data_IF_714544823328
#
_entry.id   IF_714544823328
#
_cell.length_a   1.000
_cell.length_b   1.000
_cell.length_c   1.000
_cell.angle_alpha   90.00
_cell.angle_beta   90.00
_cell.angle_gamma   90.00
#
_symmetry.space_group_name_H-M   'P 1'
#
loop_
_entity.id
_entity.type
_entity.pdbx_description
1 polymer ?
#
# COMPACT_ATOMS: atom_id res chain seq x y z
N UNK A 1 32.52 -1.34 -6.34
CA UNK A 1 34.19 -1.66 -5.62
C UNK A 1 34.05 -1.99 -4.49
N UNK A 2 33.76 -0.31 -4.24
CA UNK A 2 34.10 0.16 -2.56
C UNK A 2 33.47 -0.55 -1.76
N UNK A 3 31.75 -0.54 -2.33
CA UNK A 3 30.77 -1.42 -1.33
C UNK A 3 31.68 -2.63 -0.78
N UNK A 4 32.13 -3.24 -1.84
CA UNK A 4 32.57 -4.91 -1.39
C UNK A 4 33.56 -4.57 -0.52
N UNK A 5 34.22 -3.76 0.22
CA UNK A 5 34.89 -3.86 1.54
C UNK A 5 34.18 -3.21 2.41
N UNK A 6 32.92 -3.21 2.79
CA UNK A 6 31.90 -3.14 4.06
C UNK A 6 31.09 -4.64 3.73
N UNK A 7 31.12 -5.64 2.80
CA UNK A 7 30.47 -6.54 2.72
C UNK A 7 31.10 -7.72 3.07
N UNK A 8 31.00 -8.69 4.06
CA UNK A 8 31.10 -9.63 4.54
C UNK A 8 31.10 -11.17 3.31
N UNK A 9 32.47 -11.40 3.18
CA UNK A 9 32.73 -12.48 2.53
C UNK A 9 33.54 -12.27 1.17
N UNK A 10 32.97 -11.05 0.50
CA UNK A 10 33.44 -10.38 -0.58
C UNK A 10 35.34 -10.71 -0.83
N UNK A 11 35.83 -10.18 0.44
CA UNK A 11 37.25 -10.00 0.43
C UNK A 11 38.24 -11.21 0.04
N UNK A 12 37.70 -12.28 1.33
CA UNK A 12 37.67 -13.42 1.26
C UNK A 12 37.52 -14.59 -0.08
N UNK A 13 36.55 -14.13 -0.80
CA UNK A 13 35.87 -15.10 -1.88
C UNK A 13 37.01 -14.02 -3.12
N UNK A 14 36.85 -12.76 -2.76
CA UNK A 14 37.45 -11.76 -4.40
C UNK A 14 36.60 -11.87 -5.36
N UNK A 15 35.51 -11.99 -5.16
CA UNK A 15 33.86 -11.82 -5.89
C UNK A 15 33.31 -10.36 -5.10
N UNK A 16 33.26 -9.69 -6.39
CA UNK A 16 32.20 -9.06 -6.29
C UNK A 16 30.62 -9.08 -5.42
N UNK A 17 29.91 -8.23 -5.09
CA UNK A 17 28.91 -8.45 -4.26
C UNK A 17 27.38 -9.09 -5.08
N UNK A 18 27.64 -8.85 -6.12
CA UNK A 18 26.41 -8.91 -7.77
C UNK A 18 26.88 -10.19 -8.06
N UNK A 19 28.68 -10.84 -7.79
CA UNK A 19 28.57 -12.13 -8.41
C UNK A 19 28.72 -13.03 -6.91
N UNK A 20 27.98 -12.34 -5.94
CA UNK A 20 27.88 -14.10 -5.26
C UNK A 20 29.03 -13.92 -4.01
N UNK A 21 29.63 -12.32 -3.87
CA UNK A 21 30.84 -12.46 -3.22
C UNK A 21 30.17 -12.56 -1.55
N UNK A 22 29.13 -11.86 -1.20
CA UNK A 22 29.01 -11.63 0.11
C UNK A 22 28.14 -13.21 0.64
N UNK A 23 28.45 -12.77 1.88
CA UNK A 23 27.87 -14.22 3.18
C UNK A 23 26.34 -14.68 3.13
N UNK A 24 25.77 -13.49 2.94
CA UNK A 24 23.80 -12.89 2.81
C UNK A 24 23.70 -12.14 1.65
N UNK A 25 22.77 -13.08 0.80
CA UNK A 25 22.77 -12.22 -0.44
C UNK A 25 20.90 -12.63 -0.68
N UNK A 26 20.35 -11.82 -0.66
CA UNK A 26 18.67 -11.16 -0.03
C UNK A 26 18.62 -10.30 -1.73
N UNK A 27 17.56 -11.05 -2.69
CA UNK A 27 16.95 -10.57 -3.47
C UNK A 27 15.16 -9.65 -3.43
N UNK A 28 15.18 -9.01 -3.07
CA UNK A 28 13.30 -8.92 -2.59
C UNK A 28 12.59 -8.75 -3.79
N UNK A 29 11.44 -9.59 -3.77
CA UNK A 29 10.18 -9.31 -4.84
C UNK A 29 9.25 -8.80 -4.43
N UNK A 30 9.14 -7.25 -4.67
CA UNK A 30 8.05 -6.36 -4.24
C UNK A 30 6.77 -6.81 -5.03
N UNK A 31 5.80 -7.13 -4.21
CA UNK A 31 4.08 -6.78 -4.80
C UNK A 31 3.85 -5.51 -4.65
N UNK A 32 3.07 -5.06 -5.96
CA UNK A 32 2.34 -3.90 -5.69
C UNK A 32 0.41 -3.89 -5.97
N UNK A 33 -0.30 -3.14 -5.20
CA UNK A 33 -1.42 -3.21 -5.81
C UNK A 33 -2.41 -4.04 -4.84
N UNK A 34 -1.89 -4.64 -3.83
CA UNK A 34 -2.79 -5.56 -3.02
C UNK A 34 -4.30 -5.46 -2.91
N UNK A 35 -4.37 -4.21 -1.97
CA UNK A 35 -5.68 -3.67 -1.90
C UNK A 35 -6.83 -3.37 -3.27
N UNK A 36 -5.96 -2.94 -4.10
CA UNK A 36 -6.83 -3.01 -5.16
C UNK A 36 -6.94 -4.72 -5.92
N UNK A 37 -5.97 -5.03 -6.18
CA UNK A 37 -6.37 -6.63 -6.79
C UNK A 37 -7.65 -7.51 -5.35
N UNK A 38 -7.11 -7.31 -4.12
CA UNK A 38 -8.32 -7.80 -3.05
C UNK A 38 -9.19 -7.12 -3.15
N UNK A 39 -9.71 -6.11 -3.17
CA UNK A 39 -10.92 -5.32 -3.52
C UNK A 39 -11.82 -5.80 -5.34
N UNK A 40 -10.90 -6.05 -6.21
CA UNK A 40 -11.39 -6.80 -7.43
C UNK A 40 -12.34 -7.97 -7.22
N UNK A 41 -11.17 -8.81 -6.41
CA UNK A 41 -11.60 -10.52 -6.82
C UNK A 41 -13.32 -10.22 -5.38
N UNK A 42 -12.84 -9.63 -4.49
CA UNK A 42 -14.24 -9.29 -3.33
C UNK A 42 -15.43 -8.94 -4.64
N UNK A 43 -15.15 -7.59 -5.73
CA UNK A 43 -15.99 -7.31 -6.45
C UNK A 43 -16.67 -7.98 -7.38
N UNK A 44 -15.60 -8.74 -8.17
CA UNK A 44 -16.11 -10.36 -9.14
C UNK A 44 -17.15 -11.15 -8.31
N UNK A 45 -16.63 -11.97 -6.98
CA UNK A 45 -17.12 -12.91 -6.48
C UNK A 45 -18.82 -12.68 -6.01
N UNK A 46 -18.89 -10.73 -5.25
CA UNK A 46 -20.24 -10.57 -4.46
C UNK A 46 -21.24 -10.46 -5.68
N UNK A 47 -20.91 -9.71 -6.92
CA UNK A 47 -21.42 -9.19 -8.00
C UNK A 47 -21.62 -10.04 -9.04
N UNK A 48 -20.30 -11.17 -9.35
CA UNK A 48 -21.18 -11.87 -10.68
C UNK A 48 -21.26 -13.70 -10.04
N UNK A 49 -20.58 -13.76 -8.73
CA UNK A 49 -20.85 -15.29 -8.78
C UNK A 49 -21.83 -15.10 -7.56
N UNK A 50 -21.89 -14.69 -6.75
CA UNK A 50 -22.96 -14.90 -5.61
C UNK A 50 -24.43 -13.77 -6.63
N UNK A 51 -24.32 -12.18 -6.98
CA UNK A 51 -25.35 -11.73 -7.02
C UNK A 51 -25.85 -11.81 -8.52
N UNK A 52 -25.09 -12.69 -9.42
CA UNK A 52 -25.63 -12.79 -10.54
C UNK A 52 -25.90 -11.60 -11.29
N UNK A 53 -25.07 -10.24 -10.88
CA UNK A 53 -25.36 -8.76 -11.60
C UNK A 53 -25.05 -9.02 -12.73
N UNK A 54 -24.18 -9.54 -13.08
CA UNK A 54 -23.33 -9.57 -14.60
C UNK A 54 -22.84 -10.78 -14.78
N UNK A 55 -22.37 -10.95 -16.03
CA UNK A 55 -21.74 -11.75 -16.71
C UNK A 55 -20.10 -11.75 -16.33
N UNK A 56 -19.16 -12.54 -16.79
CA UNK A 56 -17.84 -13.02 -17.13
C UNK A 56 -17.43 -11.81 -18.20
N UNK A 57 -18.31 -12.11 -19.52
CA UNK A 57 -18.32 -11.65 -20.39
C UNK A 57 -18.81 -10.00 -20.51
N UNK A 58 -19.69 -9.44 -20.50
CA UNK A 58 -20.14 -8.19 -19.65
C UNK A 58 -18.87 -7.25 -18.85
N UNK A 59 -18.44 -7.94 -17.88
CA UNK A 59 -17.44 -7.94 -17.41
C UNK A 59 -15.61 -7.13 -18.00
N UNK A 60 -15.39 -8.37 -18.99
CA UNK A 60 -14.59 -8.19 -19.54
C UNK A 60 -14.64 -6.72 -20.37
N UNK A 61 -15.64 -6.66 -21.28
CA UNK A 61 -16.28 -5.94 -22.13
C UNK A 61 -16.40 -3.96 -21.44
N UNK A 62 -16.60 -4.31 -20.07
CA UNK A 62 -16.69 -2.98 -19.83
C UNK A 62 -14.88 -2.87 -19.10
N UNK A 63 -14.21 -3.67 -18.92
CA UNK A 63 -12.92 -3.12 -18.46
C UNK A 63 -12.24 -2.96 -19.56
N UNK A 64 -12.46 -3.21 -21.21
CA UNK A 64 -11.34 -2.79 -21.87
C UNK A 64 -12.05 -1.99 -22.43
N UNK A 65 -13.68 -1.34 -22.31
CA UNK A 65 -13.66 0.16 -22.57
C UNK A 65 -14.05 1.06 -21.33
N UNK A 66 -12.67 1.05 -20.43
CA UNK A 66 -12.98 1.66 -19.45
C UNK A 66 -14.01 2.10 -18.64
N UNK A 67 -15.24 1.41 -18.63
CA UNK A 67 -16.10 1.72 -18.04
C UNK A 67 -17.02 2.75 -18.59
N UNK A 68 -16.75 3.05 -19.98
CA UNK A 68 -17.18 3.90 -20.84
C UNK A 68 -18.67 3.90 -21.17
N UNK A 69 -19.11 4.85 -20.70
CA UNK A 69 -21.58 5.20 -20.75
C UNK A 69 -21.33 3.47 -19.28
N UNK A 70 -20.99 3.46 -18.63
CA UNK A 70 -21.09 2.40 -17.57
C UNK A 70 -20.83 2.52 -16.32
N UNK A 71 -21.33 3.81 -15.98
CA UNK A 71 -20.79 4.64 -14.70
C UNK A 71 -21.84 3.92 -13.55
N UNK A 72 -22.83 3.54 -13.64
CA UNK A 72 -24.07 2.87 -12.78
C UNK A 72 -23.48 1.60 -12.68
N UNK A 73 -22.89 0.84 -13.54
CA UNK A 73 -22.33 -0.76 -13.30
C UNK A 73 -20.88 -0.16 -12.37
N UNK A 74 -20.16 0.63 -12.73
CA UNK A 74 -18.70 1.02 -12.29
C UNK A 74 -19.23 1.14 -10.99
N UNK A 75 -19.94 2.21 -10.57
CA UNK A 75 -20.00 2.08 -9.08
C UNK A 75 -20.43 1.45 -8.23
N UNK A 76 -21.69 -0.02 -9.43
CA UNK A 76 -21.59 -0.96 -8.22
C UNK A 76 -21.28 -2.18 -8.35
N UNK A 77 -19.95 -2.27 -8.88
CA UNK A 77 -18.66 -2.78 -8.54
C UNK A 77 -17.98 -2.31 -7.51
N UNK A 78 -17.91 -0.81 -7.85
CA UNK A 78 -16.84 0.05 -6.61
C UNK A 78 -17.73 -0.06 -4.89
N UNK A 79 -19.40 -0.35 -4.88
CA UNK A 79 -19.92 -0.24 -3.70
C UNK A 79 -19.87 -1.61 -3.29
N UNK A 80 -18.86 -2.38 -2.98
CA UNK A 80 -18.22 -3.43 -1.61
C UNK A 80 -18.30 -3.22 -0.53
N UNK A 81 -17.75 -3.94 0.34
CA UNK A 81 -17.07 -4.08 1.41
C UNK A 81 -15.75 -4.18 1.35
N UNK A 82 -14.93 -3.26 1.42
CA UNK A 82 -13.52 -3.66 0.96
C UNK A 82 -12.24 -3.67 1.70
N UNK A 83 -11.22 -3.67 1.57
CA UNK A 83 -10.36 -4.35 2.46
C UNK A 83 -10.22 -3.16 3.12
N UNK A 84 -10.08 -3.25 4.77
CA UNK A 84 -9.38 -2.50 5.56
C UNK A 84 -9.90 -2.22 6.92
N UNK A 85 -11.74 -2.58 6.69
CA UNK A 85 -11.91 -2.19 8.12
C UNK A 85 -11.85 -3.62 9.28
N UNK A 86 -11.23 -4.59 8.50
CA UNK A 86 -11.43 -5.98 9.18
C UNK A 86 -12.58 -7.23 8.79
N UNK A 87 -12.73 -8.10 8.49
CA UNK A 87 -13.98 -8.95 8.41
C UNK A 87 -14.64 -9.22 6.81
N UNK A 88 -14.04 -8.32 6.33
CA UNK A 88 -15.12 -8.30 4.99
C UNK A 88 -13.98 -9.40 3.70
N UNK A 89 -14.87 -9.73 2.52
CA UNK A 89 -15.10 -10.26 1.64
C UNK A 89 -13.33 -9.93 0.91
N UNK A 90 -13.17 -8.58 1.19
CA UNK A 90 -11.98 -8.22 0.88
C UNK A 90 -10.23 -8.95 1.15
N UNK A 91 -10.62 -8.22 2.76
CA UNK A 91 -9.72 -8.78 4.10
C UNK A 91 -9.24 -10.46 3.41
N UNK A 92 -10.46 -11.28 3.58
CA UNK A 92 -10.18 -12.49 3.34
C UNK A 92 -9.00 -13.06 1.68
N UNK A 93 -9.70 -12.04 0.85
CA UNK A 93 -8.87 -11.83 0.11
C UNK A 93 -7.31 -11.07 -0.55
N UNK A 94 -7.37 -10.09 0.31
CA UNK A 94 -5.95 -10.10 0.34
C UNK A 94 -5.23 -10.23 1.12
N UNK A 95 -5.58 -11.36 2.38
CA UNK A 95 -5.12 -12.94 2.95
C UNK A 95 -4.40 -13.57 2.43
N UNK A 96 -5.16 -14.11 1.38
CA UNK A 96 -5.17 -15.19 0.22
C UNK A 96 -3.92 -14.83 -0.44
N UNK A 97 -4.44 -13.67 -1.30
CA UNK A 97 -3.38 -13.25 -2.25
C UNK A 97 -1.79 -12.84 -1.50
N UNK A 98 -1.80 -12.24 -0.45
CA UNK A 98 -0.54 -12.30 0.18
C UNK A 98 0.60 -13.69 0.73
N UNK A 99 -0.87 -14.55 1.25
CA UNK A 99 -0.10 -16.13 0.96
C UNK A 99 0.52 -16.66 -0.25
N UNK A 100 -0.36 -16.69 -1.03
CA UNK A 100 0.07 -17.02 -2.79
C UNK A 100 1.06 -16.72 -3.15
N UNK A 101 1.10 -15.66 -3.04
CA UNK A 101 2.39 -14.06 -3.42
C UNK A 101 3.34 -14.59 -2.92
N UNK A 102 3.60 -14.91 -1.50
CA UNK A 102 4.79 -15.40 -0.61
C UNK A 102 5.40 -16.47 -0.86
N UNK A 103 3.76 -17.82 -1.22
CA UNK A 103 4.56 -18.70 -1.35
C UNK A 103 5.25 -19.17 -2.85
N UNK A 104 4.79 -18.37 -3.61
CA UNK A 104 5.03 -18.04 -5.45
C UNK A 104 6.71 -17.57 -5.60
N UNK A 105 6.69 -16.24 -4.63
CA UNK A 105 8.35 -15.60 -4.74
C UNK A 105 8.77 -16.71 -3.78
N UNK A 106 8.73 -17.10 -2.77
CA UNK A 106 9.73 -18.31 -2.13
C UNK A 106 10.16 -19.91 -2.36
N UNK A 107 8.98 -20.12 -3.43
CA UNK A 107 9.46 -21.38 -3.72
C UNK A 107 9.68 -21.16 -5.64
N UNK A 108 9.98 -19.62 -5.98
CA UNK A 108 10.97 -19.19 -7.37
C UNK A 108 12.02 -19.87 -7.31
N UNK A 109 12.72 -20.52 -8.07
CA UNK A 109 14.28 -20.85 -8.17
C UNK A 109 14.94 -19.95 -9.12
N UNK A 110 16.12 -19.45 -8.61
CA UNK A 110 16.55 -18.63 -9.10
C UNK A 110 18.04 -19.34 -9.54
N UNK A 111 18.80 -18.63 -11.24
CA UNK A 111 19.45 -18.61 -11.65
C UNK A 111 21.05 -19.08 -10.62
N UNK A 112 21.08 -18.47 -10.24
CA UNK A 112 22.58 -18.74 -8.80
C UNK A 112 22.06 -19.37 -7.61
N UNK A 113 20.75 -19.66 -7.53
CA UNK A 113 20.60 -20.06 -5.89
C UNK A 113 20.33 -19.22 -5.40
N UNK A 114 20.01 -18.10 -5.51
CA UNK A 114 19.89 -16.69 -4.14
C UNK A 114 18.41 -17.10 -3.77
N UNK A 115 17.94 -16.61 -2.74
CA UNK A 115 16.78 -16.65 -2.12
C UNK A 115 16.03 -15.55 -2.24
N UNK A 116 14.68 -15.68 -2.77
CA UNK A 116 14.34 -14.36 -3.01
C UNK A 116 13.27 -14.49 -2.07
N UNK A 117 13.10 -13.02 -1.20
CA UNK A 117 12.57 -12.91 -0.16
C UNK A 117 10.96 -12.20 -0.65
N UNK A 118 9.89 -12.00 -0.83
CA UNK A 118 8.78 -11.68 -1.04
C UNK A 118 8.21 -10.23 0.22
N UNK A 119 7.85 -8.96 -0.74
CA UNK A 119 8.16 -7.87 -0.13
C UNK A 119 6.60 -7.31 -0.50
N UNK A 120 6.12 -6.81 0.51
CA UNK A 120 4.99 -5.76 0.31
C UNK A 120 4.86 -4.10 0.54
N UNK A 121 6.14 -3.82 0.35
CA UNK A 121 5.92 -2.42 0.32
C UNK A 121 5.21 -1.62 -0.11
N UNK A 122 5.25 -0.39 0.50
CA UNK A 122 4.26 0.45 -0.35
C UNK A 122 5.37 1.85 -0.94
N UNK A 123 4.94 1.61 -2.07
CA UNK A 123 5.59 2.28 -3.41
C UNK A 123 5.28 3.84 -3.63
N UNK A 124 6.19 5.15 -3.53
CA UNK A 124 5.85 6.41 -3.79
C UNK A 124 5.04 6.14 -5.56
N UNK A 125 5.23 5.13 -6.50
CA UNK A 125 5.19 5.17 -7.69
C UNK A 125 4.16 4.50 -8.37
N UNK A 126 3.37 4.84 -7.66
CA UNK A 126 1.48 4.14 -7.92
C UNK A 126 0.72 4.65 -8.86
N UNK A 127 1.01 5.92 -8.59
CA UNK A 127 0.80 7.14 -10.32
C UNK A 127 1.41 6.47 -11.78
N UNK A 128 2.63 6.05 -11.22
CA UNK A 128 3.43 5.53 -12.51
C UNK A 128 3.06 4.20 -12.67
N UNK A 129 2.73 3.58 -11.99
CA UNK A 129 2.37 2.15 -12.24
C UNK A 129 0.83 2.17 -12.91
N UNK A 130 0.13 2.84 -11.74
CA UNK A 130 -1.51 2.85 -12.42
C UNK A 130 -1.52 3.45 -13.97
N UNK A 131 -0.86 4.24 -14.38
CA UNK A 131 -0.65 5.02 -15.27
C UNK A 131 -0.65 4.00 -16.83
N UNK A 132 0.02 2.51 -16.31
CA UNK A 132 0.27 1.31 -17.64
C UNK A 132 -1.26 0.38 -17.13
N UNK A 133 -2.03 0.88 -16.50
CA UNK A 133 -2.88 -0.64 -15.88
C UNK A 133 -4.24 -0.10 -16.46
N UNK A 134 -5.13 -0.63 -17.08
CA UNK A 134 -5.97 -0.95 -17.97
C UNK A 134 -7.06 -0.96 -16.27
N UNK A 135 -8.63 -0.76 -16.87
CA UNK A 135 -9.14 -0.55 -15.70
C UNK A 135 -9.26 -1.75 -14.80
N UNK A 136 -9.94 -1.34 -13.63
CA UNK A 136 -10.17 -2.92 -12.98
C UNK A 136 -11.30 -3.18 -12.61
N UNK A 137 -12.02 -4.49 -11.96
CA UNK A 137 -12.67 -4.99 -11.51
C UNK A 137 -13.74 -4.28 -9.94
N UNK A 138 -12.98 -3.86 -9.33
CA UNK A 138 -13.25 -2.41 -8.24
C UNK A 138 -13.49 -1.41 -8.80
N UNK A 139 -13.88 -1.27 -9.46
CA UNK A 139 -14.19 -0.31 -10.61
C UNK A 139 -13.45 1.25 -10.41
N UNK A 140 -11.64 0.82 -10.65
CA UNK A 140 -10.57 1.40 -10.85
C UNK A 140 -10.86 1.60 -12.55
N UNK A 141 -10.55 2.96 -12.96
CA UNK A 141 -10.11 3.77 -14.12
C UNK A 141 -9.49 3.63 -14.47
N UNK A 142 -8.66 2.89 -15.98
CA UNK A 142 -7.88 3.16 -16.63
C UNK A 142 -6.98 4.58 -16.48
N UNK A 143 -5.59 3.88 -16.20
CA UNK A 143 -4.53 4.85 -15.63
C UNK A 143 -4.83 5.42 -14.21
N UNK A 144 -5.77 5.33 -13.77
CA UNK A 144 -5.83 5.94 -11.87
C UNK A 144 -4.43 5.27 -11.42
N UNK A 145 -4.49 5.51 -10.57
CA UNK A 145 -3.23 5.26 -9.21
C UNK A 145 -3.90 3.72 -8.93
N UNK A 146 -2.96 2.93 -8.42
CA UNK A 146 -3.35 1.93 -7.34
C UNK A 146 -3.23 1.96 -6.61
N UNK A 147 -3.17 1.06 -5.23
CA UNK A 147 -3.74 1.24 -4.04
C UNK A 147 -2.05 1.30 -3.55
N UNK A 148 -1.54 1.64 -2.42
CA UNK A 148 -0.09 1.66 -1.78
C UNK A 148 0.07 0.15 -0.97
N UNK A 149 0.00 -0.80 -1.82
CA UNK A 149 0.55 -2.11 -1.76
C UNK A 149 -0.89 -2.36 -0.78
N UNK A 150 -0.54 -3.16 0.52
CA UNK A 150 -1.32 -3.68 1.78
C UNK A 150 -1.89 -2.87 2.44
N UNK A 151 -1.98 -1.18 2.32
CA UNK A 151 -2.34 -0.48 2.76
C UNK A 151 -3.88 -0.42 2.09
N UNK A 152 -5.14 0.22 2.39
CA UNK A 152 -6.39 0.27 2.84
C UNK A 152 -6.62 0.92 1.18
N UNK A 153 -6.98 1.03 -0.11
CA UNK A 153 -7.20 2.50 -1.29
C UNK A 153 -8.22 3.53 -0.30
N UNK A 154 -7.53 4.96 -0.17
CA UNK A 154 -8.10 5.78 0.57
C UNK A 154 -9.03 6.55 -0.77
N UNK A 155 -8.97 6.30 -1.98
CA UNK A 155 -9.98 6.33 -2.73
C UNK A 155 -11.23 6.18 -2.75
N UNK A 156 -11.09 4.94 -1.77
CA UNK A 156 -12.47 4.14 -1.95
C UNK A 156 -13.10 3.68 -0.71
N UNK A 157 -12.58 3.79 0.32
CA UNK A 157 -13.34 3.79 1.51
C UNK A 157 -14.23 5.03 1.71
N UNK A 158 -15.49 4.45 2.25
CA UNK A 158 -16.25 5.33 2.95
C UNK A 158 -15.82 6.25 4.18
N UNK A 159 -15.65 7.64 4.13
CA UNK A 159 -14.95 8.16 5.50
C UNK A 159 -13.10 7.89 5.36
N UNK A 160 -12.78 7.62 4.34
CA UNK A 160 -11.06 7.72 4.14
C UNK A 160 -10.15 6.49 4.29
N UNK A 161 -10.24 5.46 4.31
CA UNK A 161 -9.67 4.71 4.76
C UNK A 161 -9.78 3.56 5.96
N UNK A 162 -10.86 4.04 6.54
CA UNK A 162 -10.76 3.36 7.86
C UNK A 162 -10.35 4.04 9.23
N UNK A 163 -11.04 3.60 10.33
CA UNK A 163 -10.16 3.91 11.25
C UNK A 163 -8.35 3.34 11.60
N UNK A 164 -7.57 4.27 12.38
CA UNK A 164 -6.21 3.51 12.02
C UNK A 164 -6.15 2.29 12.86
N UNK A 165 -7.40 1.77 14.03
CA UNK A 165 -7.16 0.51 14.40
C UNK A 165 -7.49 -0.65 13.49
N UNK A 166 -8.30 -0.41 12.55
CA UNK A 166 -8.90 -1.40 11.48
C UNK A 166 -7.86 -1.01 10.86
N UNK A 167 -6.95 -0.25 10.04
CA UNK A 167 -6.32 -0.30 9.15
C UNK A 167 -4.98 -0.75 9.65
N UNK A 168 -4.80 -0.80 10.77
CA UNK A 168 -3.89 -1.42 11.43
C UNK A 168 -3.78 -2.97 11.45
N UNK A 169 -5.02 -3.38 11.77
CA UNK A 169 -5.27 -4.80 11.96
C UNK A 169 -5.40 -5.37 10.26
N UNK A 170 -5.87 -4.87 9.19
CA UNK A 170 -5.52 -5.26 8.24
C UNK A 170 -4.41 -5.28 7.36
N UNK A 171 -3.05 -4.28 7.65
CA UNK A 171 -2.32 -4.57 6.86
C UNK A 171 -1.37 -5.75 8.04
N UNK A 172 -1.47 -5.80 9.32
CA UNK A 172 -0.86 -6.95 10.13
C UNK A 172 -1.53 -8.48 9.47
N UNK A 173 -2.67 -8.08 9.16
CA UNK A 173 -2.60 -9.52 8.81
C UNK A 173 -2.17 -10.27 7.31
N UNK A 174 -1.96 -9.23 6.78
CA UNK A 174 -1.20 -9.78 5.42
C UNK A 174 0.43 -9.55 5.16
N UNK A 175 1.09 -9.73 6.41
CA UNK A 175 2.11 -9.75 6.55
C UNK A 175 2.99 -10.49 5.54
N UNK A 176 4.12 -10.70 4.34
CA UNK A 176 4.56 -11.39 3.48
C UNK A 176 5.60 -12.74 4.29
N UNK A 177 6.14 -12.63 5.82
CA UNK A 177 6.39 -13.79 6.64
C UNK A 177 7.48 -13.62 5.74
N UNK A 178 9.12 -13.87 6.86
CA UNK A 178 9.96 -14.82 6.26
C UNK A 178 11.47 -13.84 5.70
N UNK A 179 10.96 -12.36 6.95
CA UNK A 179 12.27 -11.36 7.31
C UNK A 179 11.58 -10.05 6.03
N UNK A 180 10.72 -10.34 5.57
CA UNK A 180 10.45 -8.75 4.40
C UNK A 180 9.12 -8.37 5.34
N UNK A 181 8.88 -7.48 4.93
CA UNK A 181 7.25 -6.55 5.75
C UNK A 181 6.64 -5.71 4.45
N UNK A 182 5.53 -5.75 5.52
CA UNK A 182 4.12 -4.56 5.23
C UNK A 182 4.42 -3.89 6.08
N UNK A 183 4.36 -2.75 5.09
CA UNK A 183 4.37 -0.89 6.32
C UNK A 183 3.10 -0.55 6.11
N UNK A 184 2.51 -0.68 7.67
CA UNK A 184 1.31 0.12 7.58
C UNK A 184 1.94 1.39 7.83
N UNK A 185 1.05 2.26 6.63
CA UNK A 185 1.08 4.13 6.77
C UNK A 185 0.33 4.43 7.58
N UNK A 186 0.43 5.31 8.42
CA UNK A 186 0.03 6.38 9.34
C UNK A 186 -0.24 8.06 8.78
N UNK A 187 -1.07 8.70 8.74
CA UNK A 187 -0.82 10.10 9.00
C UNK A 187 -1.53 10.73 9.65
N UNK A 188 -0.56 11.10 10.93
CA UNK A 188 -1.77 11.46 12.77
C UNK A 188 -1.65 13.11 12.31
N UNK A 189 -2.47 13.43 12.47
CA UNK A 189 -2.89 14.81 13.34
C UNK A 189 -1.62 15.54 14.32
N UNK A 190 -1.07 16.59 14.16
CA UNK A 190 -0.33 17.46 15.45
C UNK A 190 -1.04 17.09 16.48
N UNK A 191 -1.83 17.89 16.28
CA UNK A 191 -3.64 18.30 17.52
C UNK A 191 -3.46 16.66 18.89
N UNK A 192 -3.58 15.50 17.97
CA UNK A 192 -3.68 14.76 18.73
C UNK A 192 -2.96 14.32 19.54
N UNK A 193 -1.23 15.11 19.94
CA UNK A 193 -0.53 15.10 21.03
C UNK A 193 -1.45 16.26 22.17
N UNK A 194 -1.97 17.02 21.94
CA UNK A 194 -2.57 17.95 22.70
C UNK A 194 -3.94 17.26 23.55
N UNK A 195 -4.60 15.92 22.84
CA UNK A 195 -5.59 15.26 23.47
C UNK A 195 -5.68 14.41 24.97
N UNK A 196 -6.62 14.71 25.10
CA UNK A 196 -6.17 13.90 26.78
C UNK A 196 -5.78 11.93 26.14
N UNK A 197 -5.06 11.15 26.68
CA UNK A 197 -5.04 10.10 26.13
C UNK A 197 -4.78 9.69 24.91
N UNK A 198 -4.58 11.07 24.16
CA UNK A 198 -4.11 10.87 22.03
C UNK A 198 -2.44 10.19 22.36
N UNK A 199 -1.40 10.41 23.13
CA UNK A 199 -0.59 9.84 23.06
C UNK A 199 -0.56 8.35 23.46
N UNK A 200 -1.49 7.89 24.39
CA UNK A 200 -1.31 6.48 25.22
C UNK A 200 -2.20 6.00 24.06
N UNK A 201 -3.14 6.40 23.08
CA UNK A 201 -3.84 6.06 21.92
C UNK A 201 -2.79 5.61 21.14
N UNK A 202 -1.64 6.74 20.49
CA UNK A 202 -0.92 5.84 19.51
C UNK A 202 0.04 5.31 20.14
N UNK A 203 0.59 5.21 21.59
CA UNK A 203 1.56 4.05 21.72
C UNK A 203 0.97 2.39 21.46
N UNK A 204 -0.77 2.68 22.29
CA UNK A 204 -1.65 1.17 22.12
C UNK A 204 -1.58 0.74 20.81
N UNK A 205 -1.89 1.73 19.73
CA UNK A 205 -1.97 1.08 18.26
C UNK A 205 -0.79 0.33 17.65
N UNK A 206 0.57 0.90 18.24
CA UNK A 206 1.60 0.68 18.06
C UNK A 206 2.06 -0.72 18.69
N UNK A 207 1.61 -0.93 19.94
CA UNK A 207 1.65 -2.55 20.66
C UNK A 207 0.55 -3.02 19.88
N UNK A 208 -0.24 -2.56 20.18
CA UNK A 208 -1.49 -3.89 18.97
C UNK A 208 -1.28 -3.90 17.85
N UNK A 209 -0.41 -3.14 17.03
CA UNK A 209 -0.11 -3.65 15.31
C UNK A 209 0.77 -4.72 15.65
N UNK A 210 1.91 -4.66 16.44
CA UNK A 210 3.32 -5.88 16.45
C UNK A 210 2.35 -6.61 17.32
N UNK A 211 1.74 -6.61 18.00
CA UNK A 211 1.24 -8.15 19.17
C UNK A 211 0.51 -9.40 17.50
N UNK A 212 -0.12 -8.33 16.76
CA UNK A 212 -1.33 -8.64 15.54
C UNK A 212 -0.27 -9.36 14.45
N UNK A 213 1.27 -9.36 14.08
CA UNK A 213 2.36 -9.66 14.15
C UNK A 213 2.54 -8.64 12.64
N UNK A 214 2.03 -7.20 12.80
CA UNK A 214 2.94 -6.35 12.27
C UNK A 214 4.01 -6.07 12.20
N UNK A 215 4.99 -5.54 11.03
CA UNK A 215 6.34 -5.51 11.15
C UNK A 215 6.91 -3.99 11.16
N UNK A 216 5.95 -3.31 10.45
CA UNK A 216 6.86 -1.76 10.23
C UNK A 216 5.20 -0.51 10.38
N UNK A 217 5.47 -0.03 10.95
CA UNK A 217 4.82 1.52 11.18
C UNK A 217 5.48 2.55 10.40
N UNK A 218 5.44 2.89 9.48
CA UNK A 218 5.59 4.83 9.01
C UNK A 218 4.19 5.41 9.57
N UNK A 219 5.15 6.32 10.77
CA UNK A 219 4.04 7.56 11.10
C UNK A 219 4.69 8.83 10.39
N UNK A 220 3.75 9.53 10.27
CA UNK A 220 3.75 10.65 10.13
C UNK A 220 2.80 11.82 10.85
N UNK A 221 3.01 12.62 11.11
CA UNK A 221 2.73 13.60 12.07
C UNK A 221 3.04 15.02 11.37
N UNK A 222 2.15 15.23 11.26
CA UNK A 222 1.77 16.69 10.82
C UNK A 222 0.20 17.73 11.04
N UNK A 223 0.89 18.82 11.08
CA UNK A 223 -0.76 19.61 11.06
C UNK A 223 -1.31 19.91 9.65
N UNK A 224 -2.90 19.39 10.08
CA UNK A 224 -3.34 19.39 8.67
C UNK A 224 -3.65 20.66 7.91
N UNK A 225 -3.90 21.90 8.83
CA UNK A 225 -4.33 23.36 8.48
C UNK A 225 -2.50 23.14 7.67
N UNK A 226 -1.36 23.26 8.55
CA UNK A 226 0.21 23.21 7.46
C UNK A 226 0.50 22.88 6.35
N UNK A 227 -0.51 21.88 6.13
CA UNK A 227 -0.46 20.53 5.09
C UNK A 227 -1.42 21.12 3.71
N UNK A 228 -2.56 21.55 4.14
CA UNK A 228 -3.45 22.16 3.43
C UNK A 228 -3.12 23.62 2.95
N UNK A 229 -2.59 24.42 4.04
CA UNK A 229 -1.87 25.47 3.43
C UNK A 229 -0.97 25.35 2.36
N UNK A 230 0.42 24.54 2.59
CA UNK A 230 1.13 24.05 1.38
C UNK A 230 0.96 23.49 0.32
N UNK A 231 -0.31 22.79 0.52
CA UNK A 231 -0.82 22.39 -0.75
C UNK A 231 -1.40 23.59 -2.29
N UNK A 232 -1.78 24.77 -1.62
CA UNK A 232 -2.10 26.14 -2.07
C UNK A 232 -0.99 26.88 -2.24
N UNK A 233 0.07 26.83 -1.39
CA UNK A 233 1.14 27.62 -2.25
C UNK A 233 2.39 26.54 -0.96
N UNK A 234 3.19 25.99 -2.00
CA UNK A 234 4.57 25.49 -1.42
C UNK A 234 5.48 26.39 -0.32
N UNK A 235 5.54 27.41 -0.75
CA UNK A 235 6.50 28.35 -0.57
C UNK A 235 5.96 28.81 1.06
N UNK A 236 4.55 29.01 1.42
CA UNK A 236 3.94 29.10 2.44
C UNK A 236 5.09 28.69 3.73
N UNK A 237 5.17 27.23 3.48
CA UNK A 237 5.25 26.22 4.52
C UNK A 237 6.73 25.58 3.92
N UNK A 238 7.76 26.10 3.39
CA UNK A 238 8.90 25.95 2.56
C UNK A 238 9.88 24.48 3.67
N UNK A 239 9.55 24.57 5.13
CA UNK A 239 10.56 23.49 5.86
C UNK A 239 9.67 22.10 6.20
N UNK A 240 8.18 22.33 5.95
CA UNK A 240 7.49 21.45 5.50
C UNK A 240 8.34 19.96 5.51
N UNK A 241 8.36 18.89 6.37
CA UNK A 241 8.79 17.90 5.74
C UNK A 241 7.85 16.90 6.24
N UNK A 242 7.53 16.02 5.07
CA UNK A 242 6.80 14.76 4.90
C UNK A 242 6.71 13.36 4.55
N UNK A 243 6.59 12.40 5.52
CA UNK A 243 6.59 10.99 4.75
C UNK A 243 6.08 10.74 3.59
N UNK A 244 6.82 10.14 2.72
CA UNK A 244 5.78 10.13 1.11
C UNK A 244 5.81 8.73 1.42
N UNK A 245 6.36 7.75 1.57
CA UNK A 245 6.68 6.15 1.75
C UNK A 245 7.72 5.98 2.10
N UNK A 246 8.48 4.91 2.23
CA UNK A 246 10.04 4.90 2.78
C UNK A 246 11.09 5.54 3.03
N UNK A 247 11.16 7.02 2.12
CA UNK A 247 11.33 8.11 2.13
C UNK A 247 10.83 9.50 2.82
N UNK A 248 11.46 10.44 3.81
CA UNK A 248 11.03 11.79 3.99
C UNK A 248 10.97 12.71 3.02
N UNK A 249 10.51 13.90 2.35
CA UNK A 249 10.78 14.81 1.62
C UNK A 249 10.18 16.26 2.06
N UNK A 250 11.10 17.38 1.75
CA UNK A 250 10.28 19.01 1.60
C UNK A 250 9.06 18.71 1.00
N UNK A 251 7.96 19.07 1.62
CA UNK A 251 6.43 18.65 0.40
C UNK A 251 6.62 20.02 -0.59
N UNK A 252 7.40 21.01 -0.47
CA UNK A 252 7.39 21.73 -1.15
C UNK A 252 8.53 21.27 -2.90
N UNK A 253 9.07 20.36 -2.49
CA UNK A 253 10.35 19.73 -3.44
C UNK A 253 9.10 18.25 -4.48
N UNK A 254 7.91 17.81 -3.53
CA UNK A 254 7.16 16.95 -4.16
C UNK A 254 6.48 17.51 -5.61
N UNK A 255 6.27 16.97 -6.55
CA UNK A 255 5.81 16.80 -7.49
C UNK A 255 3.83 17.32 -7.11
N UNK A 256 3.18 17.57 -7.79
CA UNK A 256 1.99 17.98 -7.31
C UNK A 256 0.95 16.82 -7.26
N UNK A 257 1.78 15.75 -7.84
CA UNK A 257 0.81 14.42 -7.58
C UNK A 257 1.25 13.81 -6.60
N UNK A 258 2.47 14.05 -6.25
CA UNK A 258 3.22 13.36 -4.74
C UNK A 258 2.45 14.36 -3.50
N UNK A 259 2.54 15.63 -3.52
CA UNK A 259 1.52 16.59 -2.92
C UNK A 259 0.48 15.80 -2.76
N UNK A 260 -0.66 15.59 -3.80
CA UNK A 260 -2.03 15.54 -3.71
C UNK A 260 -2.75 14.26 -3.14
N UNK A 261 -1.22 13.03 -2.87
CA UNK A 261 -1.28 11.98 -2.17
C UNK A 261 -1.49 11.87 -1.21
N UNK A 262 -0.38 12.74 -0.53
CA UNK A 262 -0.22 13.39 0.97
C UNK A 262 -1.47 13.88 1.39
N UNK A 263 -2.05 14.93 1.06
CA UNK A 263 -3.43 15.47 1.36
C UNK A 263 -4.15 14.59 1.01
N UNK A 264 -4.61 13.82 0.75
CA UNK A 264 -5.54 12.67 0.09
C UNK A 264 -5.17 11.49 1.46
N UNK A 265 -3.96 11.50 1.91
CA UNK A 265 -4.16 10.23 3.01
C UNK A 265 -4.42 10.79 4.14
N UNK A 266 -4.07 12.15 4.71
CA UNK A 266 -4.50 13.29 5.65
C UNK A 266 -6.33 13.49 6.12
N UNK A 267 -6.28 13.69 4.92
CA UNK A 267 -8.09 13.46 4.51
C UNK A 267 -8.73 12.49 5.08
N UNK A 268 -8.04 11.29 4.57
CA UNK A 268 -8.46 10.34 4.83
C UNK A 268 -8.81 9.74 6.54
N UNK A 269 -7.57 10.07 7.27
CA UNK A 269 -7.18 9.73 8.51
C UNK A 269 -8.00 10.42 9.25
N UNK A 270 -8.76 11.99 8.70
CA UNK A 270 -9.47 13.05 9.33
C UNK A 270 -10.98 12.55 9.46
N UNK A 271 -11.50 11.86 8.67
CA UNK A 271 -12.57 11.81 8.44
C UNK A 271 -13.39 10.44 9.68
#
# INVERSE_FOLDING_TARGET
IVLNLFMHGTVERGLDVAEGGVDIYNLTVDGLGTATVADSFAAIEQRIVHESRMSWQELAEQLENDWENAEDIRLMMKSIARFGPGGSRADYWALRISEAYSDLVRSTPTPNGFRLLPGLFSHGTVNHFGAKLSATPNGRRSGDPISHNANPDPGFLPGGGGAPTAKSTAVAMVQPRWGNTTPLQLDLDSSLAHTIGGIDSVIALIKAHNELGGTLINLNVISKEQLLEAHEDPEAHPDLVVRVTGYSAYFRSLSKEYRQQVVNRILAESA
#
